data_IF_639873478668
#
_entry.id   IF_639873478668
#
_cell.length_a   1.000
_cell.length_b   1.000
_cell.length_c   1.000
_cell.angle_alpha   90.00
_cell.angle_beta   90.00
_cell.angle_gamma   90.00
#
_symmetry.space_group_name_H-M   'P 1'
#
loop_
_entity.id
_entity.type
_entity.pdbx_description
1 polymer ?
#
# COMPACT_ATOMS: atom_id res chain seq x y z
N UNK A 1 24.62 -15.80 -11.64
CA UNK A 1 25.31 -17.20 -11.43
C UNK A 1 25.58 -17.54 -13.10
N UNK A 2 24.76 -17.46 -14.02
CA UNK A 2 25.74 -18.20 -15.29
C UNK A 2 25.87 -16.50 -16.09
N UNK A 3 25.74 -15.43 -15.80
CA UNK A 3 25.98 -14.75 -16.56
C UNK A 3 27.49 -14.14 -17.10
N UNK A 4 28.34 -14.95 -16.97
CA UNK A 4 29.72 -15.06 -17.48
C UNK A 4 29.85 -16.56 -18.59
N UNK A 5 28.53 -17.15 -18.77
CA UNK A 5 29.07 -18.04 -19.53
C UNK A 5 29.01 -18.04 -21.01
N UNK A 6 29.65 -16.74 -21.77
CA UNK A 6 29.33 -16.10 -22.65
C UNK A 6 29.96 -16.97 -23.92
N UNK A 7 29.66 -16.85 -25.26
CA UNK A 7 30.22 -17.71 -26.27
C UNK A 7 31.66 -17.88 -26.48
N UNK A 8 32.37 -16.43 -26.11
CA UNK A 8 34.06 -15.96 -26.15
C UNK A 8 34.16 -17.49 -25.46
N UNK A 9 33.82 -17.13 -23.52
CA UNK A 9 34.60 -17.89 -22.56
C UNK A 9 33.77 -19.24 -22.70
N UNK A 10 32.71 -19.71 -24.03
CA UNK A 10 32.33 -21.51 -24.00
C UNK A 10 33.73 -22.03 -25.01
N UNK A 11 33.93 -21.32 -25.85
CA UNK A 11 35.07 -21.38 -27.00
C UNK A 11 36.41 -21.37 -26.72
N UNK A 12 36.36 -20.17 -25.73
CA UNK A 12 38.00 -20.80 -25.16
C UNK A 12 38.01 -22.11 -24.14
N UNK A 13 36.87 -22.27 -23.56
CA UNK A 13 36.94 -23.28 -22.55
C UNK A 13 37.18 -24.75 -23.20
N UNK A 14 36.54 -24.82 -24.54
CA UNK A 14 35.97 -25.79 -25.45
C UNK A 14 37.41 -26.24 -25.94
N UNK A 15 38.02 -24.92 -26.82
CA UNK A 15 39.37 -24.89 -27.30
C UNK A 15 40.17 -25.57 -26.48
N UNK A 16 40.55 -25.19 -25.67
CA UNK A 16 42.11 -24.94 -24.37
C UNK A 16 41.66 -27.08 -23.88
N UNK A 17 40.36 -27.64 -23.87
CA UNK A 17 40.31 -28.91 -23.25
C UNK A 17 40.56 -30.04 -24.45
N UNK A 18 40.65 -29.66 -25.98
CA UNK A 18 41.23 -30.09 -26.98
C UNK A 18 43.10 -30.45 -26.76
N UNK A 19 42.78 -31.52 -26.65
CA UNK A 19 44.60 -32.12 -26.87
C UNK A 19 44.92 -32.39 -28.37
N UNK A 20 45.12 -31.55 -29.00
CA UNK A 20 45.63 -31.60 -30.24
C UNK A 20 46.66 -30.71 -30.83
N UNK A 21 47.30 -31.01 -31.70
CA UNK A 21 48.96 -29.88 -31.68
C UNK A 21 47.91 -29.27 -33.08
N UNK A 22 47.03 -28.87 -33.44
CA UNK A 22 46.25 -27.92 -34.30
C UNK A 22 46.46 -26.56 -34.16
N UNK A 23 45.97 -25.71 -35.20
CA UNK A 23 45.49 -24.77 -34.10
C UNK A 23 44.37 -24.57 -34.32
N UNK A 24 43.80 -23.54 -33.35
CA UNK A 24 42.79 -23.18 -32.34
C UNK A 24 42.66 -21.90 -32.93
N UNK A 25 42.63 -20.83 -33.37
CA UNK A 25 42.58 -19.49 -33.57
C UNK A 25 41.31 -19.34 -34.60
N UNK A 26 40.46 -18.27 -34.28
CA UNK A 26 39.51 -17.94 -35.14
C UNK A 26 39.75 -18.25 -36.48
N UNK A 27 38.61 -19.14 -37.27
CA UNK A 27 38.49 -19.05 -38.87
C UNK A 27 39.55 -20.51 -39.13
N UNK A 28 39.60 -21.31 -37.77
CA UNK A 28 40.28 -22.96 -37.95
C UNK A 28 39.43 -23.87 -38.31
N UNK A 29 39.46 -25.11 -38.73
CA UNK A 29 38.63 -25.80 -38.86
C UNK A 29 37.79 -26.26 -37.61
N UNK A 30 38.71 -26.26 -36.42
CA UNK A 30 38.37 -27.05 -35.01
C UNK A 30 37.68 -26.04 -34.13
N UNK A 31 37.94 -24.64 -34.19
CA UNK A 31 36.83 -23.02 -33.83
C UNK A 31 35.55 -23.32 -34.75
N UNK A 32 35.37 -23.33 -35.96
CA UNK A 32 34.12 -23.73 -36.42
C UNK A 32 33.48 -24.87 -36.66
N UNK A 33 34.02 -26.06 -36.10
CA UNK A 33 33.45 -27.18 -35.59
C UNK A 33 32.50 -27.12 -34.25
N UNK A 34 33.43 -26.10 -33.71
CA UNK A 34 33.06 -26.35 -32.03
C UNK A 34 31.80 -25.03 -31.89
N UNK A 35 32.16 -23.58 -32.90
CA UNK A 35 31.24 -22.93 -32.70
C UNK A 35 29.76 -23.16 -32.72
N UNK A 36 29.18 -23.38 -33.49
CA UNK A 36 27.74 -23.84 -33.35
C UNK A 36 26.84 -24.44 -32.03
N UNK A 37 28.07 -24.85 -31.72
CA UNK A 37 27.20 -25.79 -30.42
C UNK A 37 27.52 -24.98 -29.03
N UNK A 38 28.93 -24.24 -29.01
CA UNK A 38 28.89 -22.85 -27.88
C UNK A 38 27.95 -22.67 -27.64
N UNK A 39 27.68 -21.68 -28.97
CA UNK A 39 26.24 -20.54 -29.25
C UNK A 39 25.04 -21.01 -29.22
N UNK A 40 24.55 -22.31 -29.27
CA UNK A 40 23.63 -23.17 -28.74
C UNK A 40 23.69 -23.11 -26.97
N UNK A 41 24.73 -23.74 -26.68
CA UNK A 41 25.20 -23.69 -24.82
C UNK A 41 25.16 -22.32 -24.11
N UNK A 42 25.73 -21.33 -25.03
CA UNK A 42 25.82 -19.99 -24.83
C UNK A 42 24.18 -19.78 -24.38
N UNK A 43 23.59 -19.58 -25.30
CA UNK A 43 21.74 -19.99 -25.52
C UNK A 43 21.09 -20.37 -23.96
N UNK A 44 21.49 -21.87 -23.74
CA UNK A 44 21.01 -22.54 -22.69
C UNK A 44 21.62 -21.84 -21.73
N UNK A 45 22.84 -21.31 -21.20
CA UNK A 45 23.30 -20.55 -20.44
C UNK A 45 22.23 -19.04 -20.05
N UNK A 46 22.00 -18.70 -20.86
CA UNK A 46 21.02 -17.11 -20.93
C UNK A 46 19.69 -17.76 -20.08
N UNK A 47 19.07 -18.89 -21.18
CA UNK A 47 17.74 -19.50 -20.20
C UNK A 47 18.36 -20.19 -19.01
N UNK A 48 18.75 -20.79 -18.39
CA UNK A 48 19.25 -20.71 -17.15
C UNK A 48 19.02 -19.71 -16.15
N UNK A 49 20.10 -18.43 -17.20
CA UNK A 49 19.97 -17.61 -15.97
C UNK A 49 18.42 -16.51 -15.93
N UNK A 50 17.89 -17.35 -17.03
CA UNK A 50 16.51 -16.38 -16.52
C UNK A 50 15.08 -17.57 -15.65
N UNK A 51 15.65 -18.64 -15.73
CA UNK A 51 15.18 -19.70 -14.68
C UNK A 51 15.69 -19.22 -13.28
N UNK A 52 16.78 -19.06 -13.07
CA UNK A 52 17.36 -18.63 -12.16
C UNK A 52 16.79 -17.79 -11.10
N UNK A 53 16.31 -16.63 -12.14
CA UNK A 53 16.13 -15.07 -11.62
C UNK A 53 14.75 -15.96 -11.13
N UNK A 54 13.91 -16.15 -11.68
CA UNK A 54 12.67 -16.64 -11.73
C UNK A 54 12.00 -17.35 -10.62
N UNK A 55 13.57 -17.98 -9.49
CA UNK A 55 13.40 -18.94 -8.51
C UNK A 55 13.04 -17.96 -7.05
N UNK A 56 13.25 -16.71 -7.11
CA UNK A 56 13.65 -15.44 -6.53
C UNK A 56 12.54 -14.54 -6.47
N UNK A 57 11.33 -14.23 -5.50
CA UNK A 57 10.52 -13.78 -5.40
C UNK A 57 11.10 -12.14 -5.92
N UNK A 58 12.24 -11.81 -5.48
CA UNK A 58 12.54 -10.55 -5.83
C UNK A 58 12.63 -10.28 -7.07
N UNK A 59 12.90 -11.38 -7.53
CA UNK A 59 13.18 -10.99 -9.81
C UNK A 59 11.83 -10.92 -10.43
N UNK A 60 10.77 -12.08 -9.74
CA UNK A 60 9.84 -12.33 -10.58
C UNK A 60 9.16 -11.67 -10.64
N UNK A 61 7.76 -11.63 -11.56
CA UNK A 61 7.04 -10.47 -12.05
C UNK A 61 5.63 -11.27 -12.83
N UNK A 62 4.26 -10.70 -12.59
CA UNK A 62 3.52 -11.05 -13.55
C UNK A 62 2.69 -12.45 -12.89
N UNK A 63 2.44 -12.92 -13.54
CA UNK A 63 2.11 -14.66 -13.38
C UNK A 63 2.67 -15.48 -12.25
N UNK A 64 4.00 -15.58 -12.70
CA UNK A 64 5.14 -16.43 -11.53
C UNK A 64 5.41 -15.76 -10.41
N UNK A 65 5.26 -14.28 -10.41
CA UNK A 65 5.22 -13.64 -9.40
C UNK A 65 3.66 -14.17 -8.17
N UNK A 66 2.84 -14.40 -8.69
CA UNK A 66 2.01 -14.33 -7.75
C UNK A 66 1.45 -16.47 -7.95
N UNK A 67 1.99 -16.86 -8.62
CA UNK A 67 2.11 -18.61 -8.23
C UNK A 67 3.31 -18.50 -6.97
N UNK A 68 4.28 -17.34 -6.91
CA UNK A 68 5.19 -17.89 -5.69
C UNK A 68 5.03 -17.53 -4.73
N UNK A 69 4.11 -16.66 -4.82
CA UNK A 69 3.47 -16.04 -3.17
C UNK A 69 2.64 -16.53 -2.73
N UNK A 70 1.31 -17.46 -3.83
CA UNK A 70 0.35 -18.18 -3.47
C UNK A 70 0.46 -19.31 -2.94
N UNK A 71 1.80 -19.77 -3.09
CA UNK A 71 2.64 -21.00 -1.81
C UNK A 71 2.76 -20.90 -0.66
N UNK A 72 2.80 -19.30 -0.29
CA UNK A 72 2.63 -18.81 1.12
C UNK A 72 1.23 -18.54 1.37
N UNK A 73 -0.02 -18.95 0.56
CA UNK A 73 -1.12 -18.14 0.82
C UNK A 73 -1.19 -16.91 1.20
N UNK A 74 -0.46 -16.31 0.05
CA UNK A 74 -0.50 -14.92 -0.38
C UNK A 74 -1.03 -14.54 -1.59
N UNK A 75 -2.29 -13.67 -1.77
CA UNK A 75 -3.36 -14.06 -3.27
C UNK A 75 -2.74 -12.15 -3.37
N UNK A 76 -2.87 -12.07 -4.94
CA UNK A 76 -2.81 -10.15 -5.06
C UNK A 76 -4.20 -10.08 -5.34
N UNK A 77 -4.23 -8.68 -4.72
CA UNK A 77 -5.51 -8.08 -5.00
C UNK A 77 -5.93 -7.34 -6.49
N UNK A 78 -7.16 -7.95 -6.63
CA UNK A 78 -7.72 -7.62 -8.13
C UNK A 78 -8.27 -6.28 -8.29
N UNK A 79 -8.69 -5.58 -7.04
CA UNK A 79 -9.38 -4.18 -7.57
C UNK A 79 -10.27 -4.40 -7.45
N UNK A 80 -11.35 -3.53 -7.99
CA UNK A 80 -12.81 -3.47 -7.44
C UNK A 80 -13.55 -2.79 -8.58
N UNK A 81 -14.32 -2.91 -9.27
CA UNK A 81 -15.19 -1.81 -9.95
C UNK A 81 -16.06 -1.28 -9.63
N UNK A 82 -16.47 0.26 -9.48
CA UNK A 82 -17.18 1.09 -9.33
C UNK A 82 -18.47 0.88 -9.70
N UNK A 83 -19.28 0.85 -8.31
CA UNK A 83 -20.43 1.09 -8.35
C UNK A 83 -21.07 2.52 -8.31
N UNK A 84 -22.28 2.76 -8.62
CA UNK A 84 -23.50 3.92 -8.33
C UNK A 84 -24.77 3.63 -9.11
N UNK A 85 -25.19 4.77 -9.10
CA UNK A 85 -26.49 4.76 -9.88
C UNK A 85 -26.96 6.37 -10.80
N UNK A 86 -27.19 6.02 -11.65
CA UNK A 86 -27.54 6.78 -12.97
C UNK A 86 -28.93 7.00 -13.18
N UNK A 87 -29.42 8.33 -13.19
CA UNK A 87 -31.02 8.66 -13.49
C UNK A 87 -31.07 8.72 -15.09
N UNK A 88 -32.12 8.30 -15.57
CA UNK A 88 -32.67 8.58 -17.11
C UNK A 88 -33.48 9.03 -16.84
N UNK A 89 -33.56 10.57 -18.07
CA UNK A 89 -34.27 11.22 -18.77
C UNK A 89 -34.88 10.83 -20.26
N UNK A 90 -36.35 11.34 -20.76
CA UNK A 90 -36.06 11.51 -21.90
C UNK A 90 -37.78 10.56 -22.06
N UNK A 91 -38.56 10.18 -23.21
CA UNK A 91 -40.06 9.92 -23.51
C UNK A 91 -40.09 9.13 -22.88
N UNK A 92 -41.67 9.02 -22.51
CA UNK A 92 -41.87 7.95 -21.11
C UNK A 92 -42.79 7.28 -21.77
N UNK A 93 -42.32 5.96 -21.12
CA UNK A 93 -42.59 4.59 -21.72
C UNK A 93 -41.45 3.75 -22.45
N UNK A 94 -40.06 4.84 -22.58
CA UNK A 94 -39.09 4.01 -23.25
C UNK A 94 -38.69 2.80 -22.06
N UNK A 95 -37.76 2.01 -22.76
CA UNK A 95 -37.40 0.79 -21.85
C UNK A 95 -35.92 0.94 -21.93
N UNK A 96 -35.19 0.91 -20.81
CA UNK A 96 -33.49 0.74 -20.38
C UNK A 96 -33.60 -0.65 -20.07
N UNK A 97 -33.25 -1.62 -21.01
CA UNK A 97 -32.91 -2.56 -20.45
C UNK A 97 -31.74 -2.79 -19.77
N UNK A 98 -31.70 -4.17 -18.79
CA UNK A 98 -30.06 -4.81 -18.07
C UNK A 98 -29.32 -4.94 -19.13
N UNK A 99 -27.99 -4.41 -19.38
CA UNK A 99 -27.42 -4.60 -19.92
C UNK A 99 -26.91 -3.77 -20.71
N UNK A 100 -27.59 -2.82 -20.63
CA UNK A 100 -27.33 -1.53 -21.70
C UNK A 100 -25.85 -0.77 -21.13
N UNK A 101 -24.99 0.01 -22.10
CA UNK A 101 -23.96 0.41 -22.02
C UNK A 101 -23.80 1.46 -22.13
N UNK A 102 -22.95 2.19 -21.13
CA UNK A 102 -23.12 3.96 -20.92
C UNK A 102 -21.72 4.19 -20.52
N UNK A 103 -20.94 5.09 -21.33
CA UNK A 103 -19.99 6.19 -20.84
C UNK A 103 -19.77 6.88 -20.51
N UNK A 104 -18.81 7.53 -20.06
CA UNK A 104 -18.04 8.98 -19.80
C UNK A 104 -16.99 9.00 -20.25
N UNK A 105 -16.29 9.89 -20.67
CA UNK A 105 -14.82 9.94 -21.23
C UNK A 105 -14.23 8.57 -21.68
N UNK A 106 -14.74 7.71 -22.49
CA UNK A 106 -14.55 6.62 -22.90
C UNK A 106 -14.59 5.37 -21.60
N UNK A 107 -14.78 5.75 -20.38
CA UNK A 107 -15.06 4.64 -19.31
C UNK A 107 -16.37 4.20 -19.92
N UNK A 108 -16.51 2.79 -19.63
CA UNK A 108 -18.10 1.92 -19.44
C UNK A 108 -18.24 1.16 -18.68
N UNK A 109 -19.81 1.47 -18.47
CA UNK A 109 -20.25 1.14 -17.34
C UNK A 109 -21.66 0.26 -17.93
N UNK A 110 -22.21 -1.01 -17.19
CA UNK A 110 -23.22 -1.55 -17.35
C UNK A 110 -24.57 -1.46 -16.75
N UNK A 111 -25.46 -1.24 -17.11
CA UNK A 111 -27.01 -1.50 -16.11
C UNK A 111 -27.34 -2.09 -15.88
N UNK A 112 -27.41 -2.32 -14.67
CA UNK A 112 -27.87 -3.99 -13.91
C UNK A 112 -29.33 -4.05 -13.38
N UNK A 113 -29.52 -2.90 -13.90
CA UNK A 113 -31.55 -3.14 -13.73
C UNK A 113 -32.25 -2.93 -14.82
N UNK A 114 -33.56 -3.45 -15.48
CA UNK A 114 -34.43 -2.60 -15.93
C UNK A 114 -35.08 -1.74 -15.90
N UNK A 115 -35.14 -1.19 -16.23
CA UNK A 115 -35.87 0.53 -15.93
C UNK A 115 -36.85 0.85 -17.20
N UNK A 116 -38.46 1.63 -16.75
CA UNK A 116 -39.36 2.42 -17.60
C UNK A 116 -38.74 4.00 -17.83
N UNK A 117 -39.11 4.60 -18.55
CA UNK A 117 -39.11 6.37 -18.01
C UNK A 117 -40.23 6.27 -18.04
N UNK A 118 -40.59 7.20 -16.44
CA UNK A 118 -41.52 7.62 -16.15
C UNK A 118 -41.44 9.06 -16.07
N UNK A 119 -42.86 9.54 -15.59
CA UNK A 119 -42.60 11.03 -15.39
C UNK A 119 -42.41 11.50 -13.95
N UNK A 120 -42.37 10.24 -12.77
CA UNK A 120 -41.95 10.21 -11.71
C UNK A 120 -39.97 9.87 -11.83
N UNK A 121 -39.69 11.46 -12.28
CA UNK A 121 -38.11 10.95 -12.00
C UNK A 121 -37.14 10.00 -10.70
N UNK A 122 -37.62 10.09 -9.77
CA UNK A 122 -37.10 8.92 -9.06
C UNK A 122 -37.58 7.85 -9.20
N UNK A 123 -38.12 7.17 -10.04
CA UNK A 123 -38.66 6.06 -10.59
C UNK A 123 -37.11 5.54 -11.87
N UNK A 124 -36.65 6.65 -12.46
CA UNK A 124 -35.99 6.54 -13.65
C UNK A 124 -34.28 6.11 -13.17
N UNK A 125 -34.33 5.71 -12.13
CA UNK A 125 -32.86 5.78 -11.43
C UNK A 125 -32.45 4.02 -11.64
N UNK A 126 -31.35 3.82 -12.39
CA UNK A 126 -30.93 2.26 -12.13
C UNK A 126 -29.60 2.12 -11.78
N UNK A 127 -28.92 1.35 -10.90
CA UNK A 127 -27.73 0.79 -10.88
C UNK A 127 -27.10 0.88 -11.76
N UNK A 128 -25.56 1.10 -11.71
CA UNK A 128 -24.51 1.03 -12.92
C UNK A 128 -23.65 0.29 -12.43
N UNK A 129 -22.50 -0.38 -12.99
CA UNK A 129 -21.53 -1.02 -12.68
C UNK A 129 -20.37 -0.92 -13.27
N UNK A 130 -19.34 -0.44 -13.09
CA UNK A 130 -17.88 -0.16 -14.47
C UNK A 130 -17.21 -1.54 -15.17
N UNK A 131 -17.03 -1.32 -16.09
CA UNK A 131 -16.73 -2.40 -16.62
C UNK A 131 -15.73 -3.06 -16.82
N UNK A 132 -14.58 -2.13 -16.11
CA UNK A 132 -13.43 -2.61 -15.43
C UNK A 132 -13.29 -2.18 -14.13
N UNK A 133 -12.01 -2.61 -13.40
CA UNK A 133 -11.51 -1.86 -11.89
C UNK A 133 -11.19 -0.48 -12.36
N UNK A 134 -10.89 -0.01 -11.26
CA UNK A 134 -9.89 0.88 -11.19
C UNK A 134 -10.31 2.63 -10.76
N UNK A 135 -9.54 3.11 -10.09
CA UNK A 135 -10.00 4.47 -9.30
C UNK A 135 -10.66 5.67 -10.43
N UNK A 136 -10.15 5.37 -11.70
CA UNK A 136 -10.73 6.32 -13.01
C UNK A 136 -12.11 6.27 -13.37
N UNK A 137 -12.50 4.82 -12.37
CA UNK A 137 -14.34 4.86 -12.42
C UNK A 137 -15.07 5.52 -11.43
N UNK A 138 -14.14 5.82 -10.41
CA UNK A 138 -14.98 6.91 -9.63
C UNK A 138 -15.01 8.17 -10.27
N UNK A 139 -16.40 8.47 -10.23
CA UNK A 139 -17.21 9.93 -10.67
C UNK A 139 -17.64 10.50 -9.64
N UNK A 140 -17.33 12.03 -9.58
CA UNK A 140 -18.55 12.77 -8.69
C UNK A 140 -19.79 12.64 -9.27
N UNK A 141 -20.53 13.16 -8.11
CA UNK A 141 -22.09 13.41 -8.69
C UNK A 141 -22.11 14.56 -9.75
N UNK A 142 -23.04 14.51 -10.39
CA UNK A 142 -23.46 15.03 -11.36
C UNK A 142 -23.00 14.67 -12.88
N UNK A 143 -22.03 13.83 -13.01
CA UNK A 143 -21.70 13.88 -14.37
C UNK A 143 -22.44 12.89 -15.57
N UNK A 144 -22.73 13.42 -16.13
CA UNK A 144 -23.12 13.15 -17.50
C UNK A 144 -22.22 12.05 -18.51
N UNK A 145 -23.52 11.16 -18.93
CA UNK A 145 -23.37 9.43 -19.66
C UNK A 145 -23.77 9.49 -21.02
N UNK A 146 -23.54 8.78 -21.98
CA UNK A 146 -24.08 8.86 -23.45
C UNK A 146 -23.78 7.36 -23.50
N UNK A 147 -25.15 7.14 -24.28
CA UNK A 147 -25.48 5.30 -24.64
C UNK A 147 -24.28 5.01 -25.78
N UNK A 148 -23.71 4.06 -25.78
CA UNK A 148 -23.26 3.13 -26.90
C UNK A 148 -23.93 3.41 -27.95
N UNK A 149 -25.32 2.34 -27.72
CA UNK A 149 -25.92 1.63 -28.43
C UNK A 149 -27.05 2.78 -28.19
N UNK A 150 -27.83 3.51 -29.63
CA UNK A 150 -28.57 4.23 -29.23
C UNK A 150 -30.11 4.04 -28.55
N UNK A 151 -30.70 4.42 -27.92
CA UNK A 151 -32.09 3.68 -27.43
C UNK A 151 -32.99 5.24 -27.77
N UNK A 152 -33.63 5.03 -28.56
CA UNK A 152 -34.39 6.35 -29.12
C UNK A 152 -35.54 6.29 -27.96
N UNK A 153 -35.52 8.00 -27.31
CA UNK A 153 -36.36 8.21 -26.50
C UNK A 153 -35.65 8.83 -25.66
N UNK A 154 -34.37 8.33 -25.32
CA UNK A 154 -33.38 8.65 -24.15
C UNK A 154 -32.56 10.12 -24.46
N UNK A 155 -33.17 11.30 -24.00
CA UNK A 155 -32.84 12.57 -23.82
C UNK A 155 -31.42 12.85 -23.18
N UNK A 156 -31.55 12.12 -21.71
CA UNK A 156 -29.90 12.73 -20.68
C UNK A 156 -30.12 11.69 -19.81
N UNK A 157 -28.68 11.27 -19.40
CA UNK A 157 -28.49 9.83 -18.27
C UNK A 157 -27.21 10.80 -17.16
N UNK A 158 -27.69 10.73 -16.35
CA UNK A 158 -26.65 11.57 -15.59
C UNK A 158 -26.58 10.59 -14.21
N UNK A 159 -25.52 10.77 -13.26
CA UNK A 159 -25.50 10.18 -11.62
C UNK A 159 -25.85 11.15 -10.40
N UNK A 160 -26.99 11.15 -9.44
CA UNK A 160 -27.30 12.53 -8.92
C UNK A 160 -26.07 12.33 -7.74
N UNK A 161 -24.82 11.09 -7.23
CA UNK A 161 -24.44 10.88 -6.20
C UNK A 161 -23.47 10.39 -6.66
N UNK A 162 -21.71 10.36 -6.38
CA UNK A 162 -20.92 9.63 -6.43
C UNK A 162 -20.62 8.32 -6.91
N UNK A 163 -19.95 7.70 -7.76
CA UNK A 163 -19.88 6.24 -7.86
C UNK A 163 -18.48 6.45 -7.34
N UNK A 164 -18.70 5.32 -6.43
CA UNK A 164 -17.87 4.65 -5.16
C UNK A 164 -17.32 3.24 -5.88
N UNK A 165 -15.99 2.68 -4.91
CA UNK A 165 -15.47 1.10 -4.78
C UNK A 165 -14.69 1.08 -6.08
N UNK A 166 -14.52 2.19 -7.00
CA UNK A 166 -13.71 1.47 -8.01
C UNK A 166 -12.33 1.23 -7.19
N UNK A 167 -11.37 0.36 -7.53
CA UNK A 167 -9.87 0.09 -6.74
C UNK A 167 -9.20 -0.30 -7.67
N UNK A 168 -7.96 -0.22 -8.47
CA UNK A 168 -6.73 -0.39 -8.99
C UNK A 168 -6.63 -2.04 -8.15
N UNK A 169 -5.96 -2.85 -9.50
CA UNK A 169 -5.25 -3.78 -9.04
C UNK A 169 -3.85 -3.58 -8.58
N UNK A 170 -3.48 -4.58 -7.58
CA UNK A 170 -2.37 -4.52 -6.41
C UNK A 170 -1.06 -4.40 -8.29
N UNK A 171 -0.26 -3.30 -7.76
CA UNK A 171 1.05 -3.95 -8.64
C UNK A 171 2.16 -4.68 -8.21
N UNK A 172 2.88 -4.89 -8.71
CA UNK A 172 4.31 -5.96 -8.38
C UNK A 172 4.54 -5.70 -7.37
N UNK A 173 5.22 -4.48 -7.22
CA UNK A 173 5.83 -3.90 -6.46
C UNK A 173 5.14 -3.67 -4.74
N UNK A 174 3.71 -3.23 -5.29
CA UNK A 174 3.17 -3.52 -3.81
C UNK A 174 2.85 -5.26 -3.27
N UNK A 175 2.36 -5.75 -4.29
CA UNK A 175 2.31 -7.20 -3.71
C UNK A 175 3.42 -7.51 -3.08
N UNK A 176 4.81 -7.63 -3.95
CA UNK A 176 6.30 -8.23 -3.40
C UNK A 176 6.19 -7.30 -1.56
N UNK A 177 6.27 -5.71 -1.49
CA UNK A 177 6.06 -5.38 -0.28
C UNK A 177 5.12 -5.79 0.69
N UNK A 178 3.74 -6.16 0.50
CA UNK A 178 2.99 -6.74 0.88
C UNK A 178 3.35 -8.21 1.60
N UNK A 179 3.84 -8.85 0.53
CA UNK A 179 4.07 -10.28 0.73
C UNK A 179 5.55 -10.38 1.73
N UNK A 180 6.48 -9.46 1.76
CA UNK A 180 7.37 -9.62 2.47
C UNK A 180 7.68 -8.68 3.85
N UNK A 181 6.59 -7.91 3.95
CA UNK A 181 6.05 -7.58 5.19
C UNK A 181 5.27 -8.31 5.97
N UNK A 182 4.42 -9.53 5.33
CA UNK A 182 4.06 -10.23 6.15
C UNK A 182 4.85 -11.67 6.35
N UNK A 183 5.72 -12.18 5.61
CA UNK A 183 6.76 -12.96 6.29
C UNK A 183 7.76 -12.32 6.87
N UNK A 184 8.09 -10.71 7.13
CA UNK A 184 8.77 -9.79 8.11
C UNK A 184 8.42 -9.93 9.69
N UNK A 185 6.91 -9.69 9.57
CA UNK A 185 6.35 -9.45 10.84
C UNK A 185 5.19 -10.76 10.83
N UNK A 186 5.38 -11.09 11.06
CA UNK A 186 4.25 -12.82 11.16
C UNK A 186 3.64 -12.65 12.45
N UNK A 187 2.71 -12.42 12.73
CA UNK A 187 2.16 -12.26 13.96
C UNK A 187 1.84 -14.08 14.75
N UNK A 188 2.61 -14.56 14.65
CA UNK A 188 2.81 -16.15 14.89
C UNK A 188 3.39 -16.49 16.40
N UNK A 189 2.89 -17.43 17.14
CA UNK A 189 3.50 -18.19 18.35
C UNK A 189 4.18 -17.07 19.63
N UNK A 190 2.68 -16.21 19.75
CA UNK A 190 3.29 -15.30 20.99
C UNK A 190 4.17 -14.49 20.80
N UNK A 191 5.02 -13.90 19.29
CA UNK A 191 6.02 -13.29 18.88
C UNK A 191 5.71 -11.76 19.16
N UNK A 192 6.63 -10.46 19.02
CA UNK A 192 6.29 -9.32 19.37
C UNK A 192 4.77 -9.06 18.79
N UNK A 193 5.07 -9.31 17.51
CA UNK A 193 3.83 -8.57 16.60
C UNK A 193 2.71 -9.43 16.65
N UNK A 194 3.01 -10.86 17.35
CA UNK A 194 1.42 -11.49 17.49
C UNK A 194 0.74 -10.85 18.97
N UNK A 195 1.40 -9.96 19.69
CA UNK A 195 0.82 -9.09 20.94
C UNK A 195 0.11 -8.04 20.47
N UNK A 196 1.19 -7.54 19.73
CA UNK A 196 1.06 -5.81 18.77
C UNK A 196 -0.38 -6.10 18.26
N UNK A 197 -0.63 -7.30 17.13
CA UNK A 197 -2.25 -7.72 16.56
C UNK A 197 -3.10 -7.64 17.52
N UNK A 198 -2.94 -8.81 18.17
CA UNK A 198 -4.32 -8.93 19.92
C UNK A 198 -4.09 -7.89 20.63
N UNK A 199 -3.19 -6.88 20.69
CA UNK A 199 -4.01 -5.46 21.33
C UNK A 199 -4.56 -4.21 20.42
N UNK A 200 -4.26 -4.40 18.82
CA UNK A 200 -4.83 -3.61 18.00
C UNK A 200 -6.40 -3.84 17.70
N UNK A 201 -6.59 -5.33 18.50
CA UNK A 201 -7.69 -6.26 18.05
C UNK A 201 -9.13 -5.54 19.01
N UNK A 202 -8.63 -4.77 19.81
CA UNK A 202 -9.53 -4.37 20.95
C UNK A 202 -9.74 -2.67 20.58
N UNK A 203 -11.07 -2.80 20.28
CA UNK A 203 -11.51 -1.46 20.16
C UNK A 203 -11.13 -0.21 21.50
N UNK A 204 -10.80 0.75 20.58
CA UNK A 204 -10.13 1.79 21.27
C UNK A 204 -8.85 1.68 21.71
N UNK A 205 -7.76 0.67 21.10
CA UNK A 205 -6.55 0.71 20.81
C UNK A 205 -6.34 0.94 19.37
N UNK A 206 -5.53 2.26 19.10
CA UNK A 206 -4.97 2.76 18.04
C UNK A 206 -3.93 2.30 17.43
N UNK A 207 -2.96 2.15 18.59
CA UNK A 207 -1.42 1.73 18.00
C UNK A 207 -1.09 1.04 19.48
N UNK A 208 -0.08 -0.23 19.54
CA UNK A 208 0.42 -0.85 20.33
C UNK A 208 2.11 -1.03 20.36
N UNK A 209 2.83 -0.94 21.19
CA UNK A 209 4.47 -0.91 21.63
C UNK A 209 4.49 -2.33 22.63
N UNK A 210 5.02 -3.10 22.46
CA UNK A 210 5.51 -4.25 22.59
C UNK A 210 7.00 -3.86 22.81
N UNK A 211 7.15 -5.02 24.68
CA UNK A 211 8.53 -4.61 25.16
C UNK A 211 8.95 -5.78 25.53
N UNK A 212 9.57 -6.68 25.54
CA UNK A 212 9.64 -8.15 25.75
C UNK A 212 10.55 -7.22 26.70
N UNK A 213 10.76 -8.93 27.88
CA UNK A 213 11.17 -9.30 29.00
C UNK A 213 11.46 -7.54 29.56
N UNK A 214 10.91 -7.10 29.96
CA UNK A 214 10.76 -5.71 30.75
C UNK A 214 11.01 -5.69 32.41
N UNK A 215 10.26 -6.58 32.65
CA UNK A 215 10.86 -6.94 34.04
C UNK A 215 11.46 -8.55 34.39
N UNK A 216 12.56 -8.85 33.26
CA UNK A 216 13.18 -9.86 33.46
C UNK A 216 12.59 -11.00 32.55
N UNK A 217 13.05 -12.26 32.46
CA UNK A 217 12.42 -13.26 31.79
C UNK A 217 10.96 -13.56 31.83
N UNK A 218 10.24 -13.96 30.55
CA UNK A 218 9.19 -14.40 30.52
C UNK A 218 8.29 -13.44 30.92
N UNK A 219 8.83 -12.00 31.17
CA UNK A 219 7.45 -10.52 31.73
C UNK A 219 7.67 -9.87 30.38
N UNK A 220 6.50 -9.19 29.54
CA UNK A 220 5.84 -8.67 28.18
C UNK A 220 5.03 -7.59 28.89
N UNK A 221 5.70 -6.08 28.41
CA UNK A 221 4.66 -4.98 28.72
C UNK A 221 4.65 -4.57 27.45
N UNK A 222 3.13 -4.49 27.26
CA UNK A 222 1.99 -3.53 26.10
C UNK A 222 1.85 -2.41 26.46
N UNK A 223 2.28 -1.62 25.49
CA UNK A 223 1.89 0.11 25.61
C UNK A 223 0.78 0.19 24.39
N UNK A 224 -0.12 0.57 25.17
CA UNK A 224 -1.90 0.51 24.60
C UNK A 224 -1.49 1.85 24.15
N UNK A 225 -2.31 2.87 22.99
CA UNK A 225 -2.52 3.99 22.84
C UNK A 225 -3.79 4.59 22.09
N UNK A 226 -4.71 5.23 22.56
CA UNK A 226 -5.91 6.16 21.87
C UNK A 226 -5.19 6.73 21.05
N UNK A 227 -6.80 7.37 20.13
CA UNK A 227 -6.26 7.89 18.80
C UNK A 227 -5.32 9.37 19.04
N UNK A 228 -4.53 9.35 18.24
CA UNK A 228 -3.60 10.64 17.80
C UNK A 228 -2.21 10.36 19.23
N UNK A 229 -2.18 8.64 19.34
CA UNK A 229 -1.37 8.70 20.62
C UNK A 229 -1.47 9.06 22.18
N UNK A 230 -2.96 8.93 22.34
CA UNK A 230 -3.03 9.69 23.87
C UNK A 230 -3.67 8.21 24.55
N UNK A 231 -3.77 8.79 25.61
CA UNK A 231 -3.83 7.47 27.23
C UNK A 231 -5.21 7.37 26.74
N UNK A 232 -5.52 6.00 26.97
CA UNK A 232 -6.75 5.18 27.25
C UNK A 232 -7.40 5.21 28.24
N UNK A 233 -8.96 5.19 28.61
CA UNK A 233 -9.25 4.63 29.58
C UNK A 233 -9.53 3.31 30.72
N UNK A 234 -9.28 3.17 31.83
CA UNK A 234 -9.10 1.86 32.66
C UNK A 234 -10.15 0.70 31.76
N UNK A 235 -11.13 0.98 30.85
CA UNK A 235 -12.08 0.02 30.52
C UNK A 235 -11.19 -0.82 29.34
N UNK A 236 -10.76 0.00 28.46
CA UNK A 236 -9.85 -0.02 27.27
C UNK A 236 -9.00 -1.18 27.64
N UNK A 237 -7.89 -0.32 29.44
CA UNK A 237 -6.40 -1.34 29.52
C UNK A 237 -7.36 -2.66 30.29
N UNK A 238 -8.63 -3.04 30.76
CA UNK A 238 -8.84 -4.25 30.95
C UNK A 238 -9.93 -4.67 30.08
N UNK A 239 -10.42 -4.65 28.97
CA UNK A 239 -10.63 -5.23 27.71
C UNK A 239 -9.67 -5.61 26.99
N UNK A 240 -8.45 -4.87 26.91
CA UNK A 240 -7.33 -5.53 26.42
C UNK A 240 -6.31 -6.59 26.93
N UNK A 241 -6.43 -6.61 28.30
CA UNK A 241 -5.90 -7.65 29.44
C UNK A 241 -6.60 -8.78 29.27
N UNK A 242 -7.78 -9.00 29.40
CA UNK A 242 -9.25 -9.93 29.07
C UNK A 242 -8.55 -10.99 27.95
N UNK A 243 -8.67 -10.05 26.81
CA UNK A 243 -8.05 -10.41 25.15
C UNK A 243 -7.10 -10.87 25.20
N UNK A 244 -5.83 -10.24 25.44
CA UNK A 244 -4.55 -11.00 25.54
C UNK A 244 -4.37 -11.98 26.01
N UNK A 245 -5.16 -12.28 27.35
CA UNK A 245 -5.02 -13.36 28.13
C UNK A 245 -6.06 -15.04 27.68
N UNK A 246 -7.00 -14.33 26.84
CA UNK A 246 -7.25 -15.81 26.05
C UNK A 246 -6.87 -16.12 25.09
N UNK A 247 -5.49 -15.34 24.28
CA UNK A 247 -4.75 -15.52 23.29
C UNK A 247 -3.49 -16.00 23.42
N UNK A 248 -2.75 -15.38 24.50
CA UNK A 248 -1.33 -15.27 24.56
C UNK A 248 -1.39 -17.13 24.88
N UNK A 249 0.13 -17.42 24.66
CA UNK A 249 0.75 -18.97 25.20
C UNK A 249 0.41 -18.85 26.39
N UNK A 250 0.58 -20.28 26.99
CA UNK A 250 1.07 -20.61 28.40
C UNK A 250 2.24 -19.88 28.85
N UNK A 251 2.57 -19.32 30.10
CA UNK A 251 4.04 -18.89 30.58
C UNK A 251 3.98 -17.28 30.64
N UNK A 252 4.23 -16.77 29.81
CA UNK A 252 3.93 -15.07 29.54
C UNK A 252 3.46 -14.59 30.46
N UNK A 253 3.94 -13.34 31.28
CA UNK A 253 3.37 -12.55 32.52
C UNK A 253 2.91 -11.15 31.54
N UNK A 254 1.76 -10.49 31.06
CA UNK A 254 1.17 -9.81 30.47
C UNK A 254 1.41 -8.44 31.45
N UNK A 255 1.86 -7.57 30.93
CA UNK A 255 1.44 -5.87 31.67
C UNK A 255 1.26 -4.94 30.88
N UNK A 256 -0.03 -4.59 30.61
CA UNK A 256 -0.77 -3.09 29.75
C UNK A 256 -0.72 -2.19 30.55
N UNK A 257 -0.29 -1.15 29.81
CA UNK A 257 -0.65 0.00 30.76
C UNK A 257 -0.57 0.64 29.33
N UNK A 258 -1.40 2.43 29.29
CA UNK A 258 -1.47 3.58 28.81
C UNK A 258 -0.29 4.32 28.85
N UNK A 259 0.20 5.34 27.87
CA UNK A 259 1.65 6.34 28.07
C UNK A 259 1.10 7.58 29.51
N UNK A 260 1.93 7.73 30.18
CA UNK A 260 2.16 9.19 30.19
C UNK A 260 2.25 10.13 29.61
N UNK A 261 1.48 10.97 28.48
CA UNK A 261 1.78 11.68 27.66
C UNK A 261 3.19 13.00 28.08
N UNK A 262 3.57 13.23 27.06
CA UNK A 262 4.51 14.65 27.01
C UNK A 262 3.96 14.96 25.67
N UNK A 263 3.79 16.49 25.94
CA UNK A 263 3.11 16.93 24.62
C UNK A 263 4.17 17.24 24.15
N UNK A 264 3.78 17.50 22.26
CA UNK A 264 4.58 17.86 21.63
C UNK A 264 4.06 18.59 20.47
N UNK A 265 3.88 20.06 20.81
CA UNK A 265 3.71 21.22 19.65
C UNK A 265 4.27 21.65 18.84
N UNK A 266 3.97 21.70 17.48
CA UNK A 266 4.67 21.35 16.26
C UNK A 266 4.06 22.61 15.12
N UNK A 267 5.20 23.72 15.28
CA UNK A 267 4.20 24.88 13.90
C UNK A 267 5.73 25.10 13.10
N UNK A 268 5.04 25.29 11.85
CA UNK A 268 5.47 25.47 10.58
C UNK A 268 5.00 26.43 9.20
N UNK A 269 5.53 27.05 8.87
CA UNK A 269 5.33 27.44 7.39
C UNK A 269 5.59 27.01 6.47
N UNK A 270 4.56 26.77 5.93
CA UNK A 270 4.25 25.89 4.40
C UNK A 270 4.14 26.42 3.51
N UNK A 271 4.66 25.92 2.04
CA UNK A 271 4.64 27.15 0.63
C UNK A 271 3.55 25.80 0.17
N UNK A 272 2.97 25.80 -0.02
CA UNK A 272 1.75 24.42 -1.17
C UNK A 272 2.08 24.10 -2.38
N UNK A 273 2.16 22.89 -3.14
CA UNK A 273 2.01 22.85 -4.72
C UNK A 273 0.00 23.34 -5.06
N UNK A 274 -0.28 23.44 -6.04
CA UNK A 274 -1.33 23.71 -6.40
C UNK A 274 -2.47 22.83 -6.23
N UNK A 275 -3.52 22.70 -5.93
CA UNK A 275 -4.62 21.74 -5.77
C UNK A 275 -4.38 21.15 -3.91
N UNK A 276 -3.27 21.22 -3.51
CA UNK A 276 -3.72 20.90 -1.91
C UNK A 276 -3.97 22.15 -0.84
N UNK A 277 -4.23 22.08 0.00
CA UNK A 277 -5.23 22.22 1.32
C UNK A 277 -4.03 21.91 2.54
N UNK A 278 -4.19 23.04 3.63
CA UNK A 278 -3.23 22.71 5.31
C UNK A 278 -3.95 21.69 5.58
N UNK A 279 -5.43 21.54 5.35
CA UNK A 279 -6.01 20.37 6.68
C UNK A 279 -5.73 19.00 6.21
N UNK A 280 -5.59 18.63 4.69
CA UNK A 280 -5.56 17.27 4.25
C UNK A 280 -4.16 17.14 4.39
N UNK A 281 -3.04 18.21 4.25
CA UNK A 281 -1.40 18.09 4.88
C UNK A 281 -1.53 17.56 6.27
N UNK A 282 -2.53 18.25 7.27
CA UNK A 282 -2.16 17.89 8.39
C UNK A 282 -2.71 16.57 9.12
N UNK A 283 -3.80 16.47 8.31
CA UNK A 283 -3.73 14.31 8.35
C UNK A 283 -3.04 13.53 8.30
N UNK A 284 -2.17 13.88 7.05
CA UNK A 284 -1.36 13.00 6.56
C UNK A 284 0.00 13.39 7.31
N UNK A 285 0.31 14.49 7.83
CA UNK A 285 1.37 14.42 8.62
C UNK A 285 1.03 14.14 10.12
N UNK A 286 0.04 14.30 10.70
CA UNK A 286 -0.57 13.14 12.33
C UNK A 286 -0.07 11.99 12.45
N UNK A 287 -0.60 11.44 10.77
CA UNK A 287 -0.55 9.84 11.08
C UNK A 287 0.94 9.56 10.82
N UNK A 288 1.57 9.85 10.44
CA UNK A 288 3.19 10.04 10.00
C UNK A 288 4.02 10.13 10.92
N UNK A 289 4.27 11.25 11.96
CA UNK A 289 4.58 12.11 13.18
C UNK A 289 3.93 11.16 14.37
N UNK A 290 3.06 10.66 14.13
CA UNK A 290 2.25 9.73 15.19
C UNK A 290 3.04 8.36 15.21
N UNK A 291 3.89 7.80 13.88
CA UNK A 291 3.91 6.64 14.18
C UNK A 291 5.50 6.79 14.39
N UNK A 292 6.19 8.00 13.96
CA UNK A 292 7.53 8.14 14.20
C UNK A 292 7.82 8.47 16.05
N UNK A 293 6.80 9.00 16.56
CA UNK A 293 6.55 9.23 18.53
C UNK A 293 6.69 7.90 18.77
N UNK A 294 6.18 7.23 18.44
CA UNK A 294 5.91 5.39 19.26
C UNK A 294 7.29 4.77 18.91
N UNK A 295 7.85 4.73 17.67
CA UNK A 295 8.86 4.32 17.16
C UNK A 295 10.61 5.10 17.90
N UNK A 296 10.15 6.35 17.97
CA UNK A 296 11.54 7.46 18.50
C UNK A 296 10.95 8.11 19.50
N UNK A 297 10.99 7.19 21.04
CA UNK A 297 10.06 7.76 22.17
C UNK A 297 10.80 8.18 22.87
N UNK A 298 12.41 8.32 22.85
CA UNK A 298 13.83 9.04 23.41
C UNK A 298 14.00 9.97 23.14
N UNK A 299 14.31 9.90 21.87
CA UNK A 299 14.78 11.28 21.05
C UNK A 299 14.43 11.33 20.00
N UNK A 300 13.41 12.98 19.85
CA UNK A 300 12.84 13.44 19.08
C UNK A 300 13.64 14.10 17.60
N UNK A 301 14.35 13.99 17.18
CA UNK A 301 15.21 14.42 16.41
C UNK A 301 14.48 15.38 16.00
N UNK A 302 15.01 16.74 15.62
CA UNK A 302 14.71 17.64 14.99
C UNK A 302 14.38 17.92 13.35
N UNK A 303 15.22 17.54 12.62
CA UNK A 303 15.50 16.85 11.40
C UNK A 303 15.01 16.22 10.81
N UNK A 304 14.48 14.79 11.35
CA UNK A 304 13.64 14.17 10.88
C UNK A 304 12.36 14.13 10.64
N UNK A 305 11.50 15.54 11.85
CA UNK A 305 10.34 16.08 11.99
C UNK A 305 9.95 17.03 10.09
N UNK A 306 11.29 17.57 10.11
CA UNK A 306 10.70 18.41 8.74
C UNK A 306 11.67 17.45 7.85
N UNK A 307 12.16 16.46 7.54
CA UNK A 307 12.45 15.69 6.28
C UNK A 307 10.76 14.68 6.48
N UNK A 308 10.11 14.06 7.60
CA UNK A 308 8.74 13.67 7.41
C UNK A 308 8.00 14.77 7.19
N UNK A 309 7.66 15.99 7.26
CA UNK A 309 6.61 16.86 6.80
C UNK A 309 7.29 17.44 5.21
N UNK A 310 8.16 17.26 4.98
CA UNK A 310 9.15 17.50 3.28
C UNK A 310 8.54 16.16 2.42
N UNK A 311 8.57 15.35 3.30
CA UNK A 311 7.77 14.20 3.08
C UNK A 311 6.86 14.00 2.02
N UNK A 312 5.87 14.67 2.40
CA UNK A 312 4.14 14.76 2.18
C UNK A 312 3.85 15.14 0.98
N UNK A 313 3.41 14.33 -0.17
CA UNK A 313 3.12 14.90 -1.40
C UNK A 313 2.38 16.50 -1.60
N UNK A 314 2.20 17.62 -1.94
CA UNK A 314 1.73 18.90 -2.14
C UNK A 314 2.50 19.54 -1.28
N UNK A 315 3.62 19.47 -0.50
CA UNK A 315 4.50 20.74 0.27
C UNK A 315 5.34 20.73 -0.98
N UNK A 316 5.69 22.16 -0.84
CA UNK A 316 7.00 22.33 -1.90
C UNK A 316 8.16 23.16 -0.82
N UNK A 317 7.79 23.42 0.30
CA UNK A 317 8.81 24.41 0.84
C UNK A 317 8.49 24.46 2.23
N UNK A 318 9.11 24.40 3.22
CA UNK A 318 8.79 24.29 4.76
C UNK A 318 9.79 25.79 5.50
N UNK A 319 9.53 26.28 6.02
CA UNK A 319 9.81 27.79 6.69
C UNK A 319 9.35 27.45 8.36
N UNK A 320 10.25 27.89 9.31
CA UNK A 320 10.34 28.07 10.50
C UNK A 320 9.47 27.12 11.35
N UNK A 321 9.91 26.26 11.12
CA UNK A 321 9.39 24.83 11.53
C UNK A 321 10.18 24.96 12.97
N UNK A 322 9.48 24.81 14.54
CA UNK A 322 9.48 24.43 15.63
C UNK A 322 8.80 23.58 15.94
N UNK A 323 9.52 22.97 17.32
CA UNK A 323 9.16 21.92 17.78
C UNK A 323 8.99 22.23 19.68
N UNK A 324 8.09 22.36 20.22
CA UNK A 324 7.94 22.68 21.26
C UNK A 324 7.92 24.47 21.48
N UNK A 325 8.02 25.19 20.00
CA UNK A 325 8.70 26.27 20.26
C UNK A 325 10.28 26.67 20.43
N UNK A 326 11.26 25.62 19.93
CA UNK A 326 12.38 25.27 19.78
C UNK A 326 13.09 24.88 18.47
N UNK A 327 14.27 24.97 17.71
CA UNK A 327 14.98 24.35 16.87
C UNK A 327 16.06 23.19 17.16
N UNK A 328 15.82 22.64 17.62
CA UNK A 328 16.69 20.94 18.90
C UNK A 328 16.12 19.96 18.81
N UNK A 329 16.38 19.10 19.39
CA UNK A 329 16.11 17.55 19.62
C UNK A 329 15.79 17.91 20.96
N UNK A 330 14.19 16.94 21.24
CA UNK A 330 13.68 16.72 22.63
C UNK A 330 14.12 15.36 23.14
N UNK A 331 14.52 15.31 24.02
CA UNK A 331 14.99 14.28 25.31
C UNK A 331 13.65 14.01 26.07
N UNK A 332 12.88 12.74 25.62
CA UNK A 332 11.71 12.59 26.91
C UNK A 332 12.42 11.91 27.48
N UNK A 333 11.45 11.88 28.98
CA UNK A 333 12.02 11.37 29.99
C UNK A 333 11.89 9.43 29.92
N UNK A 334 11.90 8.43 30.37
CA UNK A 334 12.00 6.90 30.74
C UNK A 334 10.54 6.58 30.71
N UNK A 335 9.51 7.38 31.13
CA UNK A 335 8.49 6.89 31.48
C UNK A 335 7.76 7.56 30.68
N UNK A 336 7.75 9.03 30.29
CA UNK A 336 6.53 9.81 29.27
C UNK A 336 6.81 9.00 27.71
N UNK A 337 5.46 9.77 26.84
CA UNK A 337 5.54 9.22 25.57
C UNK A 337 5.08 10.09 24.64
N UNK A 338 6.30 10.90 23.99
CA UNK A 338 5.73 12.18 23.42
C UNK A 338 4.56 11.70 22.64
N UNK A 339 3.62 13.07 22.52
CA UNK A 339 2.48 12.88 21.75
C UNK A 339 2.06 14.19 21.46
N UNK A 340 1.58 13.86 19.92
CA UNK A 340 1.25 15.68 19.09
C UNK A 340 0.34 16.42 20.17
N UNK A 341 0.31 17.29 20.70
CA UNK A 341 -0.82 18.11 21.35
C UNK A 341 -1.73 18.56 20.36
N UNK A 342 -0.65 19.93 19.54
CA UNK A 342 -1.39 20.58 19.15
C UNK A 342 0.13 21.00 17.57
N UNK A 343 -0.62 20.84 16.16
CA UNK A 343 -0.12 21.21 15.00
C UNK A 343 -0.49 22.50 14.44
N UNK A 344 0.27 23.30 14.63
CA UNK A 344 -0.43 24.47 13.60
C UNK A 344 0.55 25.12 12.53
N UNK A 345 0.00 25.07 11.11
CA UNK A 345 0.56 24.82 9.91
C UNK A 345 -0.34 26.77 9.52
N UNK A 346 0.89 27.38 8.73
CA UNK A 346 0.64 28.91 8.21
C UNK A 346 0.72 28.68 7.00
N UNK A 347 -0.10 29.26 5.72
CA UNK A 347 0.18 29.67 4.30
C UNK A 347 1.57 30.94 4.46
N UNK A 348 2.64 30.45 3.54
CA UNK A 348 3.72 31.08 3.44
C UNK A 348 2.71 32.48 1.80
N UNK A 349 2.25 33.20 2.08
CA UNK A 349 1.30 34.29 1.02
C UNK A 349 2.66 34.53 -0.07
N UNK A 350 2.76 34.32 -1.04
CA UNK A 350 3.47 34.79 -1.92
C UNK A 350 3.02 35.85 -3.09
#
# INVERSE_FOLDING_TARGET
>A
MYDNQTFSTLNNRTLNNIDLPLYKGQGSSLYNIVSPVNSELAQLYIELSYIHKRVFIQDNFDDFLDRRVNEFGVYRKLGTEAIGEVTFEGKMGTQIPNGTIVSHSDLLFVVIKDITIDENSKLNVSPIQALEVGVKYNLSANTEFKLIDNINGVTKIYNELDLKGGTEIETDEELKERFYKIQKNQATSGNKAHYQSWALEVEGVYNAKVIPCWDGPGTIKILIYGQNNQSVDNEVLQRCAEHIEEEKPIGPTVTIVTPSIFDITISATLTLENGYDIESIKVVFLDIINSYLIENSREIIYIKIISLLASIEGVHDIKNLLINEDIKNIIVDEEKVPAVSNVTFNIEVS
#
